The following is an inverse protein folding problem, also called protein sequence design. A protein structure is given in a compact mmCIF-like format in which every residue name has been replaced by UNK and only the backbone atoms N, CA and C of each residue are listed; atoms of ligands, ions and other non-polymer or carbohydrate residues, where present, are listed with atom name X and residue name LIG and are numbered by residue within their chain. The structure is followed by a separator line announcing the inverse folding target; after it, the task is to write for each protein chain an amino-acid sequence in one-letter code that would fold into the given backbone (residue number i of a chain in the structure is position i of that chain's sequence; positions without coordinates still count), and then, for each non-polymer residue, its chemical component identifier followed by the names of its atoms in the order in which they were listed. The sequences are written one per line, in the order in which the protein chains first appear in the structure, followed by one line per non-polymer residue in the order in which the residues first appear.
data_IF_982213051491
#
_entry.id   IF_982213051491
#
_cell.length_a   1.000
_cell.length_b   1.000
_cell.length_c   1.000
_cell.angle_alpha   90.00
_cell.angle_beta   90.00
_cell.angle_gamma   90.00
#
_symmetry.space_group_name_H-M   'P 1'
#
loop_
_entity.id
_entity.type
_entity.pdbx_description
1 polymer ?
#
# COMPACT_ATOMS: atom_id res chain seq x y z
N UNK A 1 28.14 -5.29 45.78
CA UNK A 1 28.42 -4.10 45.54
C UNK A 1 27.74 -3.34 44.04
N UNK A 2 26.46 -2.98 43.98
CA UNK A 2 25.48 -3.01 43.09
C UNK A 2 25.99 -1.81 42.42
N UNK A 3 26.20 -2.11 41.35
CA UNK A 3 26.76 -0.29 40.20
C UNK A 3 24.93 0.29 39.61
N UNK A 4 24.76 1.02 40.50
CA UNK A 4 23.73 1.44 39.89
C UNK A 4 23.92 2.00 38.23
N UNK A 5 23.52 1.91 37.50
CA UNK A 5 23.18 2.67 35.91
C UNK A 5 22.12 3.82 36.14
N UNK A 6 22.57 4.85 36.38
CA UNK A 6 22.30 6.09 36.08
C UNK A 6 21.52 6.30 34.68
N UNK A 7 20.46 7.17 34.80
CA UNK A 7 19.28 7.83 34.32
C UNK A 7 20.67 8.48 33.54
N UNK A 8 20.84 8.31 31.63
CA UNK A 8 20.67 9.26 30.76
C UNK A 8 19.60 9.12 29.66
N UNK A 9 18.75 10.14 29.44
CA UNK A 9 17.85 10.20 29.17
C UNK A 9 17.16 11.97 29.35
N UNK A 10 18.28 12.48 28.68
CA UNK A 10 17.59 14.37 28.95
C UNK A 10 19.14 15.24 27.78
N UNK A 11 19.32 14.70 26.80
CA UNK A 11 19.75 15.96 25.98
C UNK A 11 20.22 15.09 24.60
N UNK A 12 19.08 16.40 23.87
CA UNK A 12 18.92 16.44 23.00
C UNK A 12 18.35 17.49 22.43
N UNK A 13 17.24 18.14 22.89
CA UNK A 13 16.58 19.35 22.31
C UNK A 13 17.64 20.37 22.44
N UNK A 14 18.15 20.51 21.41
CA UNK A 14 18.48 22.01 21.52
C UNK A 14 17.45 23.02 21.57
N UNK A 15 17.31 23.92 22.67
CA UNK A 15 16.41 25.16 22.46
C UNK A 15 16.56 25.81 20.54
N UNK A 16 15.14 25.89 20.28
CA UNK A 16 15.34 26.80 19.19
C UNK A 16 15.60 28.55 19.85
N UNK A 17 16.49 29.40 19.22
CA UNK A 17 16.80 30.65 19.52
C UNK A 17 15.09 31.63 19.72
N UNK A 18 15.01 31.68 20.20
CA UNK A 18 13.27 32.88 20.58
C UNK A 18 13.27 33.71 19.85
N UNK A 19 12.31 33.49 18.72
CA UNK A 19 12.33 34.73 18.28
C UNK A 19 12.10 34.19 16.73
N UNK A 20 12.37 32.70 16.15
CA UNK A 20 11.81 32.21 15.18
C UNK A 20 10.20 31.63 15.33
N UNK A 21 9.64 32.22 14.43
CA UNK A 21 8.11 32.20 14.15
C UNK A 21 8.34 30.89 12.98
N UNK A 22 7.68 30.35 13.56
CA UNK A 22 7.99 28.84 12.76
C UNK A 22 6.92 29.05 11.74
N UNK A 23 7.20 29.28 10.08
CA UNK A 23 6.45 28.93 9.06
C UNK A 23 5.47 28.03 9.30
N UNK A 24 3.96 28.58 8.42
CA UNK A 24 3.29 27.50 8.81
C UNK A 24 3.40 26.08 7.88
N UNK A 25 3.23 25.00 8.99
CA UNK A 25 3.91 23.64 8.26
C UNK A 25 3.03 23.83 7.58
N UNK A 26 3.42 23.73 6.19
CA UNK A 26 2.75 23.51 4.88
C UNK A 26 3.05 21.91 4.13
N UNK A 27 3.55 21.40 4.92
CA UNK A 27 4.20 19.64 4.50
C UNK A 27 2.74 19.02 4.50
N UNK A 28 2.44 18.08 2.99
CA UNK A 28 1.19 17.23 3.01
C UNK A 28 1.01 16.10 4.33
N UNK A 29 0.08 15.83 4.71
CA UNK A 29 0.04 14.63 5.90
C UNK A 29 0.22 13.77 5.47
N UNK A 30 0.76 12.91 6.57
CA UNK A 30 1.18 11.26 6.20
C UNK A 30 0.33 10.56 4.97
N UNK A 31 -0.99 10.74 5.17
CA UNK A 31 -1.50 9.99 4.08
C UNK A 31 -1.92 10.62 2.51
N UNK A 32 -1.77 12.31 2.67
CA UNK A 32 -1.80 12.28 1.53
C UNK A 32 -0.24 12.51 0.96
N UNK A 33 1.07 12.19 1.38
CA UNK A 33 2.55 11.84 0.90
C UNK A 33 2.21 10.50 0.44
N UNK A 34 2.37 9.73 1.30
CA UNK A 34 1.87 8.17 1.00
C UNK A 34 0.90 8.05 0.04
N UNK A 35 -0.07 8.33 -0.45
CA UNK A 35 -1.42 7.88 -0.93
C UNK A 35 -0.59 9.00 -2.38
N UNK A 36 -0.24 9.92 -2.50
CA UNK A 36 0.55 10.22 -3.54
C UNK A 36 1.79 9.10 -4.01
N UNK A 37 2.54 8.85 -3.54
CA UNK A 37 3.64 8.05 -3.78
C UNK A 37 2.58 6.84 -4.42
N UNK A 38 1.63 6.30 -4.13
CA UNK A 38 1.00 4.68 -4.62
C UNK A 38 0.21 5.26 -5.75
N UNK A 39 0.11 6.51 -6.13
CA UNK A 39 -0.54 7.15 -7.48
C UNK A 39 0.64 7.31 -8.53
N UNK A 40 2.06 7.36 -7.92
CA UNK A 40 2.88 7.34 -8.88
C UNK A 40 3.55 6.16 -8.74
N UNK A 41 3.35 5.24 -7.92
CA UNK A 41 3.52 3.85 -8.70
C UNK A 41 2.89 3.46 -9.12
N UNK A 42 1.56 3.33 -9.17
CA UNK A 42 0.29 3.15 -10.14
C UNK A 42 0.94 3.41 -11.84
N UNK A 43 1.46 4.86 -12.40
CA UNK A 43 2.29 5.31 -13.66
C UNK A 43 3.13 4.16 -14.11
N UNK A 44 3.59 2.84 -13.69
CA UNK A 44 4.24 1.87 -13.94
C UNK A 44 3.31 0.78 -14.66
N UNK A 45 2.01 0.89 -14.37
CA UNK A 45 1.51 0.02 -15.00
C UNK A 45 1.24 -0.32 -16.40
N UNK A 46 1.59 -1.68 -16.81
CA UNK A 46 1.17 -2.28 -17.94
C UNK A 46 -0.32 -2.32 -18.26
N UNK A 47 -1.10 -2.35 -17.39
CA UNK A 47 -2.26 -3.35 -17.60
C UNK A 47 -3.37 -2.00 -18.56
N UNK A 48 -4.29 -2.36 -19.23
CA UNK A 48 -5.07 -1.79 -20.26
C UNK A 48 -5.72 -0.97 -19.52
N UNK A 49 -6.82 -1.61 -18.75
CA UNK A 49 -7.94 -1.41 -18.02
C UNK A 49 -7.89 -0.87 -16.63
N UNK A 50 -6.92 -0.74 -15.73
CA UNK A 50 -6.82 0.22 -15.04
C UNK A 50 -5.69 0.45 -14.41
N UNK A 51 -5.10 1.35 -13.36
CA UNK A 51 -3.66 1.25 -13.27
C UNK A 51 -3.68 1.30 -11.36
N UNK A 52 -3.25 0.44 -10.88
CA UNK A 52 -2.86 0.48 -9.16
C UNK A 52 -1.52 0.03 -9.14
N UNK A 53 -1.81 1.16 -7.97
CA UNK A 53 -0.49 1.04 -7.28
C UNK A 53 -0.50 0.89 -5.49
N UNK A 54 0.57 0.35 -4.99
CA UNK A 54 0.69 0.02 -3.47
C UNK A 54 2.30 0.55 -2.89
N UNK A 55 1.62 0.80 -1.61
CA UNK A 55 2.69 1.29 -0.82
C UNK A 55 2.54 0.78 0.53
N UNK A 56 3.60 -0.59 1.00
CA UNK A 56 3.33 -0.65 2.27
C UNK A 56 4.44 0.24 3.49
N UNK A 57 3.96 0.58 4.34
CA UNK A 57 4.73 1.71 5.07
C UNK A 57 4.46 1.32 6.47
N UNK A 58 5.76 1.41 7.53
CA UNK A 58 6.01 1.19 8.68
C UNK A 58 6.49 2.30 9.29
N UNK A 59 6.22 2.53 10.60
CA UNK A 59 7.14 3.79 11.37
C UNK A 59 7.30 5.01 10.17
N UNK A 60 6.83 5.13 9.38
CA UNK A 60 7.02 6.43 8.06
C UNK A 60 7.72 5.94 7.23
N UNK A 61 8.38 4.64 7.39
CA UNK A 61 9.45 4.12 6.42
C UNK A 61 8.75 3.41 5.48
N UNK A 62 9.03 3.51 3.99
CA UNK A 62 8.47 2.58 2.94
C UNK A 62 9.38 1.14 3.11
N UNK A 63 8.57 0.43 2.89
CA UNK A 63 8.97 -1.21 2.93
C UNK A 63 8.80 -1.83 2.07
N UNK A 64 8.07 -1.49 0.80
CA UNK A 64 8.04 -2.27 -0.16
C UNK A 64 6.49 -1.54 -1.34
N UNK A 65 6.86 -1.76 -2.45
CA UNK A 65 5.93 -1.09 -3.74
C UNK A 65 5.38 -1.92 -4.43
N UNK A 66 4.20 -1.56 -5.27
CA UNK A 66 3.99 -2.46 -6.03
C UNK A 66 2.77 -2.11 -7.46
N UNK A 67 3.08 -2.38 -8.52
CA UNK A 67 1.65 -1.81 -9.03
C UNK A 67 1.48 -3.26 -10.08
N UNK A 68 0.46 -3.02 -10.82
CA UNK A 68 -0.24 -3.90 -10.88
C UNK A 68 0.08 -4.09 -12.54
N UNK A 69 0.88 -5.84 -12.86
CA UNK A 69 1.50 -6.07 -14.43
C UNK A 69 1.69 -7.63 -13.63
N UNK A 70 2.10 -7.70 -15.02
CA UNK A 70 2.46 -9.17 -15.67
C UNK A 70 3.79 -9.69 -15.12
N UNK A 71 3.73 -10.92 -14.63
CA UNK A 71 5.44 -11.26 -13.82
C UNK A 71 6.36 -10.86 -14.82
N UNK A 72 7.87 -10.84 -13.84
CA UNK A 72 8.46 -10.03 -14.72
C UNK A 72 9.23 -11.09 -15.42
N UNK A 73 9.70 -10.95 -17.10
CA UNK A 73 9.82 -11.93 -18.25
C UNK A 73 9.10 -12.03 -19.11
N UNK A 74 7.58 -11.68 -18.48
CA UNK A 74 6.60 -12.19 -19.43
C UNK A 74 6.54 -11.06 -20.09
N UNK A 75 5.73 -11.15 -21.29
CA UNK A 75 5.08 -10.10 -22.43
C UNK A 75 4.11 -9.06 -22.03
N UNK A 76 3.73 -7.75 -21.72
CA UNK A 76 2.92 -7.30 -21.20
C UNK A 76 1.68 -6.78 -21.78
N UNK A 77 0.66 -6.76 -21.00
CA UNK A 77 -0.50 -6.51 -21.89
C UNK A 77 -0.91 -5.45 -22.81
N UNK A 78 0.15 -4.39 -22.21
CA UNK A 78 -0.17 -3.42 -23.19
C UNK A 78 1.01 -3.46 -24.47
N UNK A 79 1.34 -4.74 -24.92
CA UNK A 79 2.10 -5.53 -26.30
C UNK A 79 0.78 -6.70 -26.70
N UNK A 80 0.31 -7.26 -25.70
CA UNK A 80 -0.57 -8.26 -26.50
C UNK A 80 -1.86 -8.08 -26.25
N UNK A 81 -2.70 -7.02 -25.55
CA UNK A 81 -3.98 -6.89 -25.31
C UNK A 81 -4.31 -7.62 -23.96
N UNK A 82 -5.58 -6.98 -23.15
CA UNK A 82 -6.28 -7.92 -22.36
C UNK A 82 -7.00 -8.71 -22.52
N UNK A 83 -6.34 -10.20 -22.09
CA UNK A 83 -7.46 -11.21 -22.42
C UNK A 83 -8.30 -11.43 -21.87
N UNK A 84 -8.77 -10.28 -20.34
CA UNK A 84 -10.92 -10.64 -19.72
C UNK A 84 -11.03 -9.42 -21.16
N UNK A 85 -10.49 -8.58 -21.85
CA UNK A 85 -11.32 -8.13 -22.48
C UNK A 85 -11.47 -8.87 -23.71
N UNK A 86 -10.49 -9.32 -24.43
CA UNK A 86 -10.63 -10.52 -25.39
C UNK A 86 -11.49 -12.03 -25.24
N UNK A 87 -11.80 -11.87 -24.35
CA UNK A 87 -12.90 -12.96 -23.47
C UNK A 87 -14.38 -12.30 -22.55
N UNK A 88 -14.45 -10.48 -23.48
CA UNK A 88 -15.86 -10.40 -22.99
C UNK A 88 -16.24 -10.13 -21.22
N UNK A 89 -15.22 -10.55 -20.67
CA UNK A 89 -15.06 -10.22 -18.76
C UNK A 89 -15.06 -9.31 -18.87
N UNK A 90 -16.47 -8.70 -17.70
CA UNK A 90 -16.52 -7.69 -17.49
C UNK A 90 -15.24 -7.42 -15.96
N UNK A 91 -15.58 -5.85 -15.68
CA UNK A 91 -14.96 -5.60 -14.57
C UNK A 91 -14.64 -6.58 -13.03
N UNK A 92 -14.28 -6.82 -12.66
CA UNK A 92 -14.02 -7.40 -11.22
C UNK A 92 -14.54 -8.39 -11.10
N UNK A 93 -14.41 -9.36 -12.54
CA UNK A 93 -14.75 -10.81 -12.76
C UNK A 93 -13.64 -11.68 -13.18
N UNK A 94 -13.04 -13.00 -12.77
CA UNK A 94 -12.82 -14.00 -13.43
C UNK A 94 -11.12 -13.64 -13.01
N UNK A 95 -10.38 -12.75 -12.21
CA UNK A 95 -9.25 -12.49 -11.99
C UNK A 95 -8.54 -13.12 -11.89
N UNK A 96 -8.67 -14.94 -11.90
CA UNK A 96 -7.91 -16.10 -11.79
C UNK A 96 -7.50 -16.19 -13.72
N UNK A 97 -8.10 -15.59 -14.64
CA UNK A 97 -7.69 -15.72 -15.69
C UNK A 97 -6.47 -14.51 -16.22
N UNK A 98 -6.67 -13.00 -15.42
CA UNK A 98 -5.70 -12.17 -15.42
C UNK A 98 -4.27 -12.55 -15.74
N UNK A 99 -3.71 -11.84 -16.82
CA UNK A 99 -2.19 -12.62 -16.59
C UNK A 99 -1.48 -11.62 -15.99
N UNK A 100 -1.80 -10.76 -15.15
CA UNK A 100 -1.25 -9.44 -14.56
C UNK A 100 -1.70 -10.34 -12.70
N UNK A 101 -0.69 -9.74 -12.15
CA UNK A 101 -0.94 -9.65 -10.53
C UNK A 101 -1.52 -8.18 -10.12
N UNK A 102 -2.24 -8.02 -9.18
CA UNK A 102 -2.35 -7.11 -8.31
C UNK A 102 -1.57 -6.29 -8.11
N UNK A 103 -1.39 -4.91 -7.87
CA UNK A 103 -0.28 -3.55 -6.78
C UNK A 103 0.15 -4.43 -5.63
N UNK A 104 -1.40 -4.59 -5.07
CA UNK A 104 -1.13 -5.41 -3.11
C UNK A 104 -0.46 -6.58 -3.13
N UNK A 105 -0.27 -7.70 -4.31
CA UNK A 105 0.24 -8.80 -4.13
C UNK A 105 1.44 -8.47 -4.73
N UNK A 106 2.26 -7.62 -5.45
CA UNK A 106 3.67 -7.44 -6.16
C UNK A 106 4.04 -6.51 -5.08
N UNK A 107 3.50 -5.94 -4.34
CA UNK A 107 4.16 -4.88 -2.82
C UNK A 107 4.42 -6.35 -1.73
N UNK A 108 3.29 -6.97 -1.68
CA UNK A 108 3.62 -8.83 -0.33
C UNK A 108 5.07 -9.45 -1.52
N UNK A 109 4.90 -9.53 -2.73
CA UNK A 109 5.73 -10.52 -3.09
C UNK A 109 7.01 -9.93 -3.05
N UNK A 110 7.46 -8.51 -3.04
CA UNK A 110 8.59 -8.06 -2.75
C UNK A 110 9.27 -7.31 -2.17
N UNK A 111 8.22 -7.87 -0.57
CA UNK A 111 8.72 -8.11 0.41
C UNK A 111 9.28 -9.34 0.91
N UNK A 112 8.50 -10.37 0.54
CA UNK A 112 8.90 -11.96 0.60
C UNK A 112 10.26 -11.96 0.01
N UNK A 113 10.48 -10.97 -1.28
CA UNK A 113 11.60 -11.74 -2.08
C UNK A 113 12.81 -11.16 -1.11
N UNK A 114 12.79 -10.07 -0.87
CA UNK A 114 14.04 -9.50 -0.13
C UNK A 114 13.90 -9.50 1.37
N UNK A 115 13.11 -10.38 2.07
CA UNK A 115 13.13 -10.76 3.09
C UNK A 115 12.68 -9.46 4.54
N UNK A 116 11.75 -8.41 4.07
CA UNK A 116 11.10 -7.42 4.47
C UNK A 116 10.07 -7.71 5.13
N UNK A 117 9.92 -7.42 6.52
CA UNK A 117 8.88 -7.86 7.71
C UNK A 117 7.89 -6.94 7.52
N UNK A 118 6.48 -7.18 6.79
CA UNK A 118 5.55 -6.37 7.05
C UNK A 118 4.54 -6.35 7.55
N UNK A 119 4.93 -7.32 8.82
CA UNK A 119 3.71 -7.48 9.62
C UNK A 119 3.39 -6.29 10.51
N UNK A 120 2.37 -6.09 10.90
CA UNK A 120 1.93 -4.58 11.96
C UNK A 120 2.01 -3.02 10.79
N UNK A 121 2.19 -3.32 9.58
CA UNK A 121 2.47 -2.02 8.82
C UNK A 121 1.04 -1.67 8.27
N UNK A 122 0.93 -0.72 7.25
CA UNK A 122 0.06 0.25 6.96
C UNK A 122 0.25 -0.36 5.53
N UNK A 123 -0.86 -0.02 4.53
CA UNK A 123 -1.10 -0.07 3.23
C UNK A 123 -1.69 0.81 2.84
N UNK A 124 -1.19 1.79 1.63
CA UNK A 124 -1.88 3.01 1.09
C UNK A 124 -1.88 2.04 -0.46
N UNK A 125 -3.07 2.29 -1.22
CA UNK A 125 -3.39 1.45 -2.00
C UNK A 125 -4.71 2.73 -2.85
N UNK A 126 -4.38 2.90 -4.01
CA UNK A 126 -5.75 3.91 -4.92
C UNK A 126 -6.78 3.35 -5.19
N UNK A 127 -6.82 2.07 -5.37
CA UNK A 127 -8.25 1.16 -5.45
C UNK A 127 -8.03 0.08 -4.17
N UNK A 128 -9.63 0.42 -3.72
CA UNK A 128 -9.84 -0.36 -2.38
C UNK A 128 -9.52 -2.28 -2.93
N UNK A 129 -8.76 -2.92 -1.90
CA UNK A 129 -8.17 -4.61 -2.13
C UNK A 129 -9.65 -5.11 -2.50
N UNK A 130 -9.39 -5.97 -3.30
CA UNK A 130 -10.39 -7.29 -4.17
C UNK A 130 -10.42 -8.08 -3.13
N UNK A 131 -11.21 -9.22 -3.00
CA UNK A 131 -10.92 -10.75 -1.94
C UNK A 131 -10.11 -11.37 -2.02
N UNK A 132 -9.25 -11.50 -2.88
CA UNK A 132 -7.73 -12.03 -3.31
C UNK A 132 -6.60 -11.50 -2.48
N UNK A 133 -6.93 -9.99 -2.94
CA UNK A 133 -5.94 -8.97 -1.75
C UNK A 133 -6.38 -9.23 -0.27
N UNK A 134 -7.37 -9.27 -0.19
CA UNK A 134 -7.29 -8.38 1.21
C UNK A 134 -7.04 -10.21 1.49
N UNK A 135 -7.79 -11.19 1.85
CA UNK A 135 -6.91 -12.43 2.31
C UNK A 135 -5.35 -12.49 2.11
N UNK A 136 -4.69 -12.33 1.38
CA UNK A 136 -3.08 -11.97 1.07
C UNK A 136 -2.85 -10.53 2.27
N UNK A 137 -3.28 -9.59 2.40
CA UNK A 137 -2.83 -8.78 3.62
C UNK A 137 -3.53 -9.07 4.89
N UNK A 138 -4.55 -9.80 5.15
CA UNK A 138 -4.34 -10.22 6.33
C UNK A 138 -3.59 -11.18 6.71
N UNK A 139 -3.18 -12.33 6.36
CA UNK A 139 -2.53 -13.38 6.41
C UNK A 139 -0.70 -12.44 6.35
N UNK A 140 -0.65 -11.56 5.51
CA UNK A 140 0.44 -11.25 5.52
C UNK A 140 0.69 -10.42 6.91
N UNK A 141 -0.50 -10.06 8.00
CA UNK A 141 0.04 -9.24 8.98
C UNK A 141 -0.31 -7.13 8.97
N UNK A 142 -0.62 -7.54 7.67
CA UNK A 142 -1.22 -5.95 7.81
C UNK A 142 -2.01 -5.50 8.99
N UNK A 143 -1.53 -4.45 9.53
CA UNK A 143 -2.85 -3.68 10.37
C UNK A 143 -3.51 -2.89 10.15
N UNK A 144 -3.54 -2.12 8.90
CA UNK A 144 -4.22 -0.71 7.87
C UNK A 144 -4.12 -0.67 6.75
N UNK A 145 -5.34 -0.59 5.87
CA UNK A 145 -5.50 0.10 4.72
C UNK A 145 -5.89 0.98 4.57
N UNK A 146 -5.41 2.01 3.92
CA UNK A 146 -5.90 3.59 3.11
C UNK A 146 -5.97 3.33 2.05
N UNK A 147 -7.69 3.09 1.63
CA UNK A 147 -7.92 3.58 0.12
C UNK A 147 -7.97 4.50 -0.36
N UNK A 148 -7.82 4.89 -2.06
CA UNK A 148 -8.35 6.31 -2.22
C UNK A 148 -9.84 5.85 -2.82
N UNK A 149 -9.55 5.16 -3.70
CA UNK A 149 -11.05 4.67 -4.65
C UNK A 149 -11.66 3.71 -4.73
N UNK A 150 -12.67 3.67 -3.88
CA UNK A 150 -13.90 2.51 -3.30
C UNK A 150 -13.94 1.33 -4.40
N UNK A 151 -14.11 0.28 -3.87
CA UNK A 151 -14.04 -1.30 -5.23
C UNK A 151 -15.12 -2.03 -4.57
N UNK A 152 -16.79 -2.20 -5.24
CA UNK A 152 -17.30 -3.07 -4.49
C UNK A 152 -16.95 -4.58 -4.86
N UNK A 153 -16.54 -5.24 -3.83
CA UNK A 153 -16.29 -6.47 -3.43
C UNK A 153 -17.03 -6.84 -1.72
N UNK A 154 -17.87 -6.90 -2.05
CA UNK A 154 -18.82 -7.66 -0.70
C UNK A 154 -18.25 -8.54 0.44
N UNK A 155 -17.79 -9.33 -0.20
CA UNK A 155 -16.63 -10.26 0.68
C UNK A 155 -15.47 -9.93 1.12
N UNK A 156 -14.94 -8.92 0.18
CA UNK A 156 -13.72 -8.30 0.77
C UNK A 156 -13.94 -7.63 2.02
N UNK A 157 -14.85 -6.64 2.10
CA UNK A 157 -15.12 -5.99 2.99
C UNK A 157 -15.61 -6.60 4.60
N UNK A 158 -16.42 -7.99 4.46
CA UNK A 158 -16.93 -8.76 4.96
C UNK A 158 -15.30 -9.46 5.85
N UNK A 159 -14.49 -9.90 4.57
CA UNK A 159 -13.50 -10.77 5.17
C UNK A 159 -12.55 -9.48 5.95
N UNK A 160 -12.61 -8.28 5.47
CA UNK A 160 -11.23 -7.56 6.66
C UNK A 160 -12.13 -6.55 7.57
N UNK A 161 -13.42 -6.87 7.54
CA UNK A 161 -14.56 -6.57 8.88
C UNK A 161 -13.96 -7.51 9.97
N UNK A 162 -14.63 -8.99 9.74
CA UNK A 162 -14.08 -10.09 10.59
C UNK A 162 -12.67 -10.10 10.99
N UNK A 163 -11.17 -9.67 10.23
CA UNK A 163 -10.14 -9.55 10.64
C UNK A 163 -9.64 -8.41 11.44
N UNK A 164 -10.13 -7.49 11.83
CA UNK A 164 -10.45 -6.78 13.18
C UNK A 164 -8.78 -5.67 12.24
N UNK A 165 -8.54 -5.81 10.92
CA UNK A 165 -7.88 -4.55 10.07
C UNK A 165 -8.75 -3.31 10.01
N UNK A 166 -7.94 -2.02 10.28
CA UNK A 166 -8.14 -0.93 9.95
C UNK A 166 -7.92 -0.91 8.77
N UNK A 167 -9.75 -0.30 8.51
CA UNK A 167 -9.64 0.10 6.63
C UNK A 167 -10.30 1.41 6.42
N UNK A 168 -9.39 2.51 6.46
CA UNK A 168 -9.98 3.28 6.29
C UNK A 168 -9.52 4.07 4.58
N UNK A 169 -11.09 5.05 3.84
CA UNK A 169 -10.91 5.78 2.69
C UNK A 169 -10.34 7.25 2.97
N UNK A 170 -9.44 7.22 2.23
CA UNK A 170 -8.63 8.53 2.09
C UNK A 170 -9.53 9.45 1.17
N UNK A 171 -9.56 10.33 1.52
CA UNK A 171 -10.60 11.65 1.11
C UNK A 171 -9.94 12.84 0.97
N UNK A 172 -8.61 13.19 1.27
CA UNK A 172 -8.11 13.96 0.15
C UNK A 172 -8.12 15.49 1.34
N UNK A 173 -8.08 15.07 2.19
CA UNK A 173 -7.63 16.18 3.68
C UNK A 173 -6.85 15.96 4.20
#
# INVERSE_FOLDING_TARGET
MMLTIGAMTESFRRPFPEGVTMAADNRPSWDEYFMKMANDVATRTTCLRRGVGAVIVKDRRILATGYNGVPTGLTHCSETGCLREQLGVPSGQRHEICRGLHAEQNAIIQAARYGINIAGATIYVNTQPCVVCAKMLINAGIDEIVYQNPYPDELSQELLAESGILVREYTGE
#
